data_IF_021832395571
#
_entry.id   IF_021832395571
#
_cell.length_a   1.000
_cell.length_b   1.000
_cell.length_c   1.000
_cell.angle_alpha   90.00
_cell.angle_beta   90.00
_cell.angle_gamma   90.00
#
_symmetry.space_group_name_H-M   'P 1'
#
loop_
_entity.id
_entity.type
_entity.pdbx_description
1 polymer ?
#
# COMPACT_ATOMS: atom_id res chain seq x y z
N UNK A 1 -4.50 -28.99 -8.99
CA UNK A 1 -3.80 -27.94 -7.79
C UNK A 1 -5.05 -27.74 -7.12
N UNK A 2 -5.38 -28.13 -6.07
CA UNK A 2 -7.10 -27.28 -5.36
C UNK A 2 -6.66 -26.85 -4.24
N UNK A 3 -6.66 -25.45 -4.61
CA UNK A 3 -7.09 -24.41 -3.30
C UNK A 3 -7.46 -24.39 -1.96
N UNK A 4 -6.73 -25.09 -0.89
CA UNK A 4 -8.45 -25.17 0.17
C UNK A 4 -7.66 -23.82 0.99
N UNK A 5 -9.15 -23.19 1.25
CA UNK A 5 -9.15 -21.76 1.94
C UNK A 5 -9.13 -21.92 3.01
N UNK A 6 -9.68 -22.75 3.71
CA UNK A 6 -9.41 -22.80 5.38
C UNK A 6 -8.20 -23.29 5.62
N UNK A 7 -7.58 -24.14 4.82
CA UNK A 7 -5.73 -24.40 5.28
C UNK A 7 -5.03 -22.72 4.91
N UNK A 8 -5.30 -21.59 4.00
CA UNK A 8 -4.52 -21.22 3.99
C UNK A 8 -5.09 -19.95 4.92
N UNK A 9 -6.15 -19.79 5.29
CA UNK A 9 -6.33 -18.85 6.70
C UNK A 9 -5.70 -19.50 7.44
N UNK A 10 -5.73 -20.99 7.91
CA UNK A 10 -5.01 -21.27 9.22
C UNK A 10 -3.77 -20.84 9.25
N UNK A 11 -2.98 -22.08 8.13
CA UNK A 11 -1.71 -21.71 8.06
C UNK A 11 -1.10 -20.25 8.21
N UNK A 12 -2.01 -18.89 7.75
CA UNK A 12 -1.63 -17.73 8.28
C UNK A 12 -1.28 -17.27 9.51
N UNK A 13 -2.32 -17.35 9.98
CA UNK A 13 -2.74 -17.24 11.34
C UNK A 13 -1.75 -17.96 12.11
N UNK A 14 -1.77 -19.56 12.22
CA UNK A 14 -0.71 -20.28 12.66
C UNK A 14 0.44 -19.89 12.72
N UNK A 15 0.92 -19.64 11.18
CA UNK A 15 2.62 -19.00 11.38
C UNK A 15 2.59 -17.96 12.07
N UNK A 16 1.60 -16.79 11.65
CA UNK A 16 1.86 -15.50 12.58
C UNK A 16 2.12 -15.63 14.01
N UNK A 17 0.94 -16.47 14.70
CA UNK A 17 0.82 -16.13 16.11
C UNK A 17 2.20 -17.37 16.82
N UNK A 18 2.20 -18.86 16.00
CA UNK A 18 3.60 -19.70 16.41
C UNK A 18 5.18 -19.15 16.63
N UNK A 19 5.61 -18.55 15.22
CA UNK A 19 6.66 -17.82 14.72
C UNK A 19 6.61 -16.26 15.52
N UNK A 20 6.11 -15.46 16.13
CA UNK A 20 6.08 -14.47 16.12
C UNK A 20 7.41 -13.51 16.68
N UNK A 21 7.78 -13.91 17.67
CA UNK A 21 9.00 -13.87 18.07
C UNK A 21 10.45 -14.03 16.93
N UNK A 22 9.99 -14.77 16.01
CA UNK A 22 11.31 -14.75 14.78
C UNK A 22 10.85 -13.74 13.61
N UNK A 23 9.73 -13.58 13.52
CA UNK A 23 9.04 -12.53 12.72
C UNK A 23 9.06 -11.17 13.03
N UNK A 24 8.80 -11.01 14.76
CA UNK A 24 9.25 -9.12 14.99
C UNK A 24 10.81 -9.45 15.38
N UNK A 25 11.88 -10.77 15.22
CA UNK A 25 13.10 -10.39 15.45
C UNK A 25 13.44 -9.71 13.74
N UNK A 26 13.10 -10.35 12.96
CA UNK A 26 13.48 -10.18 11.28
C UNK A 26 12.86 -8.68 10.83
N UNK A 27 11.79 -8.29 11.49
CA UNK A 27 11.02 -7.51 10.97
C UNK A 27 11.18 -6.33 11.30
N UNK A 28 11.38 -6.08 13.05
CA UNK A 28 11.38 -4.54 13.54
C UNK A 28 12.23 -4.16 12.75
N UNK A 29 13.57 -4.18 12.57
CA UNK A 29 14.07 -3.04 12.11
C UNK A 29 14.07 -2.64 10.70
N UNK A 30 13.96 -3.36 9.68
CA UNK A 30 13.25 -3.18 8.52
C UNK A 30 11.99 -2.19 8.45
N UNK A 31 11.23 -2.41 9.38
CA UNK A 31 9.49 -1.81 9.50
C UNK A 31 9.87 -0.16 10.03
N UNK A 32 10.54 -0.64 10.74
CA UNK A 32 11.23 0.93 11.74
C UNK A 32 11.97 2.17 10.42
N UNK A 33 12.85 1.53 9.88
CA UNK A 33 13.73 2.16 8.73
C UNK A 33 12.03 3.17 7.85
N UNK A 34 11.34 2.30 7.45
CA UNK A 34 10.45 2.40 6.76
C UNK A 34 9.40 3.39 7.23
N UNK A 35 8.94 3.04 8.54
CA UNK A 35 8.09 4.23 9.11
C UNK A 35 8.65 5.90 9.20
N UNK A 36 10.12 5.53 10.02
CA UNK A 36 11.05 6.46 9.74
C UNK A 36 10.90 7.44 8.57
N UNK A 37 11.12 6.75 7.19
CA UNK A 37 11.29 7.65 6.02
C UNK A 37 10.01 8.02 5.92
N UNK A 38 8.86 7.39 6.28
CA UNK A 38 7.32 7.49 5.54
C UNK A 38 7.26 9.03 6.57
N UNK A 39 7.88 9.51 7.77
CA UNK A 39 7.75 10.50 9.34
C UNK A 39 8.75 11.68 8.22
N UNK A 40 10.17 11.26 7.17
CA UNK A 40 10.86 12.31 6.66
C UNK A 40 10.00 13.08 5.31
N UNK A 41 9.43 12.31 4.73
CA UNK A 41 8.89 12.40 3.84
C UNK A 41 8.07 13.56 3.41
N UNK A 42 7.54 14.46 4.03
CA UNK A 42 6.90 15.68 4.10
C UNK A 42 7.53 16.70 4.05
N UNK A 43 9.07 16.47 5.27
CA UNK A 43 9.66 17.56 5.40
C UNK A 43 10.76 17.74 3.76
N UNK A 44 11.35 16.46 3.22
CA UNK A 44 11.75 16.64 1.94
C UNK A 44 11.10 17.07 0.83
N UNK A 45 9.20 16.87 0.63
CA UNK A 45 8.91 17.22 -0.01
C UNK A 45 8.35 19.07 0.09
N UNK A 46 8.73 19.51 1.24
CA UNK A 46 8.38 20.60 1.55
C UNK A 46 9.48 21.65 1.00
N UNK A 47 10.77 21.07 1.69
CA UNK A 47 12.14 21.45 1.32
C UNK A 47 12.33 21.68 -0.19
N UNK A 48 11.97 20.61 -1.27
CA UNK A 48 12.04 21.18 -2.37
C UNK A 48 11.04 22.26 -3.09
N UNK A 49 9.79 22.50 -2.55
CA UNK A 49 9.34 23.43 -2.76
C UNK A 49 9.80 24.90 -2.06
N UNK A 50 9.85 24.86 -1.12
CA UNK A 50 10.83 26.28 -0.31
C UNK A 50 12.17 26.31 -0.84
N UNK A 51 12.99 25.53 -1.36
CA UNK A 51 13.90 25.84 -1.81
C UNK A 51 15.22 25.41 -0.46
N UNK A 52 14.45 25.42 0.46
CA UNK A 52 15.30 25.47 1.94
C UNK A 52 15.12 24.18 2.61
N UNK A 53 16.40 23.76 3.57
CA UNK A 53 16.20 22.84 4.51
C UNK A 53 14.83 23.00 5.32
N UNK A 54 13.97 22.38 5.07
CA UNK A 54 12.79 22.26 6.73
C UNK A 54 13.08 21.52 7.12
N UNK A 55 12.76 20.98 8.56
CA UNK A 55 13.69 20.32 9.77
C UNK A 55 12.02 19.80 10.38
N UNK A 56 12.21 18.91 11.53
CA UNK A 56 11.10 19.14 12.66
C UNK A 56 10.81 19.98 13.69
N UNK A 57 11.78 20.61 13.62
CA UNK A 57 12.35 21.81 14.62
C UNK A 57 11.44 23.25 14.09
N UNK A 58 11.26 23.66 12.41
CA UNK A 58 10.45 24.58 11.85
C UNK A 58 9.41 24.61 11.59
N UNK A 59 8.49 23.26 11.65
CA UNK A 59 6.97 23.10 11.34
C UNK A 59 6.65 21.75 11.93
N UNK A 60 5.80 21.55 12.18
CA UNK A 60 4.84 20.35 13.11
C UNK A 60 4.43 19.18 12.20
N UNK A 61 4.98 17.77 12.04
CA UNK A 61 4.73 17.15 11.13
C UNK A 61 2.97 17.14 10.54
N UNK A 62 2.09 17.56 11.64
CA UNK A 62 0.63 17.98 10.97
C UNK A 62 0.62 18.91 9.72
N UNK A 63 1.20 20.10 10.14
CA UNK A 63 1.51 21.23 9.22
C UNK A 63 1.83 20.93 8.07
N UNK A 64 3.07 20.03 8.09
CA UNK A 64 3.93 19.72 7.10
C UNK A 64 3.46 18.92 5.83
N UNK A 65 2.69 17.32 6.57
CA UNK A 65 1.47 16.93 6.01
C UNK A 65 0.35 17.76 5.26
N UNK A 66 -0.65 18.92 6.01
CA UNK A 66 -1.70 19.23 5.26
C UNK A 66 -0.59 20.33 4.25
N UNK A 67 0.16 20.67 4.59
CA UNK A 67 0.84 21.86 3.46
C UNK A 67 1.48 21.32 2.41
N UNK A 68 2.38 19.78 2.17
CA UNK A 68 1.81 18.93 1.52
C UNK A 68 1.04 18.77 0.81
N UNK A 69 -0.51 18.44 1.21
CA UNK A 69 -1.69 17.88 0.86
C UNK A 69 -2.17 18.97 -0.01
N UNK A 70 -2.18 20.72 -0.24
CA UNK A 70 -2.15 21.41 -0.18
C UNK A 70 -1.92 21.87 -1.32
N UNK A 71 -0.47 21.82 -1.34
CA UNK A 71 0.39 22.23 -2.79
C UNK A 71 0.88 20.74 -3.81
N UNK A 72 0.60 19.64 -3.57
CA UNK A 72 0.82 18.72 -4.26
C UNK A 72 0.98 18.91 -5.53
N UNK A 73 -0.10 19.60 -6.09
CA UNK A 73 -0.97 19.75 -7.33
C UNK A 73 0.57 20.85 -8.36
N UNK A 74 0.58 21.60 -7.33
CA UNK A 74 2.24 22.92 -7.53
C UNK A 74 3.25 21.68 -7.95
N UNK A 75 3.46 20.93 -6.62
CA UNK A 75 5.16 20.29 -6.71
C UNK A 75 5.27 19.30 -7.72
N UNK A 76 4.18 18.74 -8.38
CA UNK A 76 4.26 17.91 -9.92
C UNK A 76 4.24 19.10 -10.68
N UNK A 77 3.56 20.02 -11.03
CA UNK A 77 3.81 21.05 -11.97
C UNK A 77 5.21 21.48 -12.20
N UNK A 78 5.56 22.21 -10.71
CA UNK A 78 6.82 22.77 -10.79
C UNK A 78 8.48 21.73 -10.83
N UNK A 79 8.26 20.58 -10.50
CA UNK A 79 9.34 19.79 -9.92
C UNK A 79 8.95 18.20 -10.36
N UNK A 80 8.10 18.11 -11.59
CA UNK A 80 7.97 16.93 -12.16
C UNK A 80 8.78 15.78 -12.31
N UNK A 81 9.92 15.89 -12.72
CA UNK A 81 11.04 15.01 -13.28
C UNK A 81 11.94 14.48 -11.68
N UNK A 82 12.02 15.50 -10.82
CA UNK A 82 12.52 15.44 -9.32
C UNK A 82 11.67 14.61 -8.14
N UNK A 83 10.21 14.78 -8.57
CA UNK A 83 9.43 13.98 -7.86
C UNK A 83 9.07 12.63 -8.58
N UNK A 84 9.38 12.56 -9.92
CA UNK A 84 8.82 11.18 -9.93
C UNK A 84 10.28 10.41 -9.80
N UNK A 85 11.48 10.97 -10.10
CA UNK A 85 12.77 9.69 -9.07
C UNK A 85 12.56 9.79 -7.82
N UNK A 86 11.94 10.79 -6.94
CA UNK A 86 11.96 10.44 -5.50
C UNK A 86 10.65 9.37 -5.35
N UNK A 87 9.87 9.94 -5.92
CA UNK A 87 8.72 8.33 -5.98
C UNK A 87 9.56 7.20 -6.53
N UNK A 88 9.84 6.59 -6.97
CA UNK A 88 10.78 5.98 -8.18
C UNK A 88 12.00 5.02 -6.81
N UNK A 89 12.64 6.27 -6.77
CA UNK A 89 13.17 5.86 -5.49
C UNK A 89 13.21 5.32 -3.95
N UNK A 90 11.66 6.01 -3.79
CA UNK A 90 11.27 6.21 -2.17
C UNK A 90 10.54 4.56 -2.43
N UNK A 91 9.78 3.96 -3.67
CA UNK A 91 9.24 2.93 -3.81
C UNK A 91 9.93 1.55 -4.05
N UNK A 92 11.71 1.94 -4.71
CA UNK A 92 12.38 0.96 -4.70
C UNK A 92 12.85 0.51 -3.50
N UNK A 93 13.19 1.36 -2.78
CA UNK A 93 14.04 0.99 -1.40
C UNK A 93 12.80 0.73 -0.60
N UNK A 94 11.19 1.36 0.03
CA UNK A 94 10.59 0.72 0.81
C UNK A 94 9.68 -0.99 0.15
N UNK A 95 10.27 -1.01 -1.05
CA UNK A 95 9.70 -2.69 -1.59
C UNK A 95 11.25 -3.33 -1.30
N UNK A 96 12.59 -2.79 -1.48
CA UNK A 96 13.33 -3.60 -0.68
C UNK A 96 13.69 -3.71 0.64
N UNK A 97 13.25 -2.96 1.44
CA UNK A 97 13.22 -3.41 3.13
C UNK A 97 12.22 -4.04 3.33
N UNK A 98 11.06 -4.28 2.50
CA UNK A 98 9.58 -5.23 2.73
C UNK A 98 10.19 -6.60 2.29
N UNK A 99 11.40 -6.58 1.52
CA UNK A 99 11.69 -7.93 0.88
C UNK A 99 12.77 -8.25 1.31
N UNK A 100 13.52 -7.09 2.57
CA UNK A 100 14.36 -7.90 2.98
C UNK A 100 13.78 -8.57 4.29
N UNK A 101 12.98 -8.86 5.03
CA UNK A 101 12.21 -9.75 6.23
C UNK A 101 11.39 -10.74 5.48
N UNK A 102 10.45 -10.37 4.58
CA UNK A 102 9.53 -11.00 4.05
C UNK A 102 10.25 -12.10 3.21
N UNK A 103 10.97 -12.33 1.93
CA UNK A 103 11.41 -13.26 1.65
C UNK A 103 12.24 -14.31 2.29
N UNK A 104 13.12 -13.94 3.75
CA UNK A 104 13.07 -15.06 4.20
C UNK A 104 12.30 -15.78 5.45
N UNK A 105 11.07 -14.82 5.62
CA UNK A 105 9.70 -15.48 6.60
C UNK A 105 9.15 -16.28 4.97
N UNK A 106 9.16 -15.81 3.98
CA UNK A 106 8.14 -16.79 2.75
C UNK A 106 9.00 -17.98 2.88
N UNK A 107 10.30 -17.94 2.63
CA UNK A 107 10.87 -19.34 2.60
C UNK A 107 11.21 -20.18 4.03
N UNK A 108 10.88 -19.44 5.19
CA UNK A 108 10.72 -20.43 6.73
C UNK A 108 9.39 -21.21 6.16
N UNK A 109 8.17 -20.05 6.18
CA UNK A 109 7.10 -20.25 6.16
C UNK A 109 6.61 -21.55 4.87
N UNK A 110 7.50 -21.55 3.73
CA UNK A 110 7.07 -22.48 2.45
C UNK A 110 8.03 -23.91 2.45
N UNK A 111 9.52 -23.46 2.99
CA UNK A 111 10.05 -25.00 2.94
C UNK A 111 10.94 -24.99 3.96
N UNK A 112 10.36 -24.02 5.30
CA UNK A 112 11.16 -24.46 6.44
C UNK A 112 12.64 -24.13 6.79
N UNK A 113 13.48 -23.53 6.08
CA UNK A 113 14.52 -22.53 5.94
C UNK A 113 14.38 -21.94 7.16
N UNK A 114 14.95 -22.27 8.22
CA UNK A 114 15.62 -21.26 9.02
C UNK A 114 16.69 -20.12 8.74
N UNK A 115 15.61 -19.15 8.54
CA UNK A 115 16.15 -17.40 8.62
C UNK A 115 17.73 -17.44 9.87
N UNK A 116 18.34 -16.60 9.11
CA UNK A 116 19.49 -16.06 10.54
C UNK A 116 19.12 -15.41 11.48
N UNK A 117 19.62 -15.87 12.74
CA UNK A 117 19.27 -15.82 14.49
C UNK A 117 19.96 -14.55 14.72
N UNK A 118 20.28 -13.91 14.43
CA UNK A 118 20.43 -12.26 14.32
C UNK A 118 19.34 -11.28 14.51
N UNK A 119 19.38 -10.36 15.31
CA UNK A 119 18.81 -9.78 15.66
C UNK A 119 18.55 -8.62 14.58
N UNK A 120 19.58 -8.28 13.68
CA UNK A 120 19.69 -6.89 13.13
C UNK A 120 20.49 -7.34 11.58
N UNK A 121 19.67 -7.82 10.35
CA UNK A 121 20.11 -8.00 9.47
C UNK A 121 18.98 -7.55 8.14
N UNK A 122 19.43 -6.74 7.12
CA UNK A 122 18.75 -6.35 6.39
C UNK A 122 19.55 -7.76 5.23
N UNK A 123 18.95 -8.21 5.07
CA UNK A 123 19.13 -9.43 4.00
C UNK A 123 19.08 -9.01 2.95
N UNK A 124 19.81 -8.55 2.27
CA UNK A 124 19.69 -8.42 0.11
C UNK A 124 20.80 -8.74 -0.74
N UNK A 125 19.94 -9.50 -1.56
CA UNK A 125 20.77 -10.47 -2.23
C UNK A 125 19.84 -10.92 -3.59
N UNK A 126 20.43 -11.83 -4.30
CA UNK A 126 19.85 -11.59 -5.56
C UNK A 126 18.52 -12.33 -5.49
N UNK A 127 18.04 -13.15 -4.24
CA UNK A 127 16.49 -13.24 -4.60
C UNK A 127 15.55 -12.50 -4.26
N UNK A 128 15.94 -11.12 -3.42
CA UNK A 128 15.42 -9.58 -2.79
C UNK A 128 15.09 -8.82 -4.01
N UNK A 129 15.77 -8.94 -5.10
CA UNK A 129 15.73 -8.54 -6.45
C UNK A 129 15.07 -9.08 -7.37
N UNK A 130 14.90 -10.11 -7.38
CA UNK A 130 14.02 -11.06 -7.92
C UNK A 130 12.03 -10.87 -7.43
N UNK A 131 12.24 -10.89 -6.21
CA UNK A 131 11.22 -10.45 -5.39
C UNK A 131 10.55 -9.11 -6.68
N UNK A 132 12.01 -8.48 -5.82
CA UNK A 132 11.75 -6.61 -6.43
C UNK A 132 11.21 -6.66 -7.22
N UNK A 133 11.76 -6.94 -8.81
CA UNK A 133 11.56 -7.13 -10.16
C UNK A 133 10.26 -7.75 -10.52
N UNK A 134 10.12 -8.86 -9.25
CA UNK A 134 8.47 -9.28 -9.60
C UNK A 134 7.41 -8.44 -9.32
N UNK A 135 7.70 -7.89 -8.29
CA UNK A 135 6.39 -6.86 -7.81
C UNK A 135 6.49 -5.78 -8.58
N UNK A 136 7.57 -5.22 -8.95
CA UNK A 136 7.50 -4.21 -10.24
C UNK A 136 6.95 -4.44 -11.42
N UNK A 137 7.32 -5.66 -11.88
CA UNK A 137 6.29 -6.00 -13.12
C UNK A 137 5.13 -6.85 -12.82
N UNK A 138 4.20 -6.74 -11.86
CA UNK A 138 3.21 -6.79 -11.37
C UNK A 138 2.54 -5.74 -11.24
N UNK A 139 2.79 -4.86 -10.77
CA UNK A 139 2.45 -3.69 -10.43
C UNK A 139 2.32 -2.97 -11.93
N UNK A 140 3.34 -2.78 -12.69
CA UNK A 140 3.51 -2.44 -14.05
C UNK A 140 2.13 -2.71 -15.60
N UNK A 141 2.34 -4.48 -14.54
CA UNK A 141 1.29 -5.02 -15.90
C UNK A 141 0.08 -4.60 -15.42
N UNK A 142 -0.39 -4.65 -13.96
CA UNK A 142 -1.93 -3.99 -13.59
C UNK A 142 -2.10 -2.49 -13.94
N UNK A 143 -0.62 -1.49 -13.63
CA UNK A 143 -1.08 -0.40 -14.44
C UNK A 143 -1.14 -0.11 -15.81
N UNK A 144 -0.36 -0.94 -16.89
CA UNK A 144 -0.35 -0.57 -18.16
C UNK A 144 -1.57 -1.27 -18.91
N UNK A 145 -1.93 -2.77 -18.07
CA UNK A 145 -2.92 -3.20 -19.18
C UNK A 145 -4.43 -3.12 -18.80
N UNK A 146 -4.63 -2.07 -17.36
CA UNK A 146 -5.78 -1.93 -17.14
C UNK A 146 -5.82 -0.24 -16.73
N UNK A 147 -5.10 0.33 -15.95
CA UNK A 147 -5.51 1.36 -15.13
C UNK A 147 -5.17 2.46 -16.62
N UNK A 148 -4.32 2.41 -17.34
CA UNK A 148 -3.32 2.70 -18.43
C UNK A 148 -4.25 3.14 -19.71
N UNK A 149 -5.17 2.22 -19.94
CA UNK A 149 -6.31 2.07 -20.69
C UNK A 149 -7.74 2.57 -20.40
N UNK A 150 -7.91 2.17 -19.09
CA UNK A 150 -9.26 3.35 -18.84
C UNK A 150 -9.30 4.47 -18.22
N UNK A 151 -7.72 4.73 -17.76
CA UNK A 151 -7.98 6.17 -17.66
C UNK A 151 -7.76 6.81 -19.29
N UNK A 152 -7.35 6.30 -19.92
CA UNK A 152 -7.33 6.68 -21.32
C UNK A 152 -8.58 7.35 -21.65
N UNK A 153 -9.51 5.94 -21.87
CA UNK A 153 -10.86 6.00 -22.06
C UNK A 153 -11.56 7.08 -21.25
N UNK A 154 -12.04 7.05 -19.92
CA UNK A 154 -12.18 8.14 -18.69
C UNK A 154 -11.65 9.91 -20.03
N UNK A 155 -10.42 9.78 -20.02
CA UNK A 155 -9.87 11.11 -20.37
C UNK A 155 -10.51 11.50 -21.50
N UNK A 156 -10.65 10.81 -22.48
CA UNK A 156 -11.14 10.74 -23.83
C UNK A 156 -12.85 11.23 -23.56
N UNK A 157 -13.83 10.22 -23.04
CA UNK A 157 -15.37 10.45 -22.62
C UNK A 157 -15.22 11.75 -22.05
N UNK A 158 -14.71 12.32 -21.09
CA UNK A 158 -14.79 13.67 -19.93
C UNK A 158 -14.76 14.82 -21.39
N UNK A 159 -13.69 14.36 -21.53
CA UNK A 159 -13.15 15.30 -22.95
C UNK A 159 -14.59 15.53 -23.86
N UNK A 160 -14.71 14.58 -24.49
CA UNK A 160 -16.38 14.50 -25.65
C UNK A 160 -17.26 15.18 -24.87
N UNK A 161 -17.76 14.89 -23.47
CA UNK A 161 -19.07 15.31 -22.73
C UNK A 161 -18.12 17.03 -22.31
N UNK A 162 -17.41 17.14 -21.80
CA UNK A 162 -16.54 18.84 -22.16
C UNK A 162 -17.06 19.44 -22.94
N UNK A 163 -17.02 19.00 -24.55
CA UNK A 163 -16.86 19.71 -25.75
C UNK A 163 -18.34 19.70 -25.70
N UNK A 164 -19.36 18.52 -25.93
CA UNK A 164 -20.94 18.55 -25.76
C UNK A 164 -21.61 19.58 -24.93
N UNK A 165 -21.15 19.79 -24.02
CA UNK A 165 -21.76 20.39 -22.71
C UNK A 165 -21.64 22.33 -23.64
N UNK A 166 -20.17 22.52 -24.30
CA UNK A 166 -20.09 23.80 -24.61
C UNK A 166 -20.36 23.52 -26.04
N UNK A 167 -20.80 22.98 -26.73
CA UNK A 167 -21.18 23.16 -28.01
C UNK A 167 -22.90 23.73 -27.54
N UNK A 168 -23.54 24.45 -27.96
CA UNK A 168 -24.40 25.44 -28.16
C UNK A 168 -25.12 25.81 -29.47
N UNK A 169 -26.33 24.35 -29.73
CA UNK A 169 -26.75 24.83 -30.73
C UNK A 169 -28.07 25.87 -30.74
N UNK A 170 -28.29 26.47 -32.41
CA UNK A 170 -29.94 27.61 -32.01
C UNK A 170 -30.63 26.35 -32.56
N UNK A 171 -31.87 26.31 -32.10
CA UNK A 171 -32.74 25.22 -32.41
C UNK A 171 -33.85 25.99 -32.60
N UNK A 172 -34.53 25.71 -33.84
CA UNK A 172 -35.99 27.31 -34.31
C UNK A 172 -36.97 25.96 -33.88
N UNK A 173 -37.79 25.99 -32.47
CA UNK A 173 -38.84 25.32 -32.52
C UNK A 173 -40.16 25.62 -33.09
N UNK A 174 -40.22 26.43 -34.44
CA UNK A 174 -41.40 26.83 -34.93
C UNK A 174 -40.51 26.70 -36.11
N UNK A 175 -40.62 25.90 -37.23
CA UNK A 175 -40.25 26.16 -38.78
C UNK A 175 -40.89 27.57 -39.57
N UNK A 176 -42.06 27.92 -39.05
CA UNK A 176 -42.13 29.06 -39.44
C UNK A 176 -42.29 30.35 -38.75
N UNK A 177 -41.32 30.79 -38.03
CA UNK A 177 -40.77 31.98 -37.08
C UNK A 177 -39.13 32.03 -37.26
N UNK A 178 -38.86 33.00 -37.92
CA UNK A 178 -37.25 33.53 -37.71
C UNK A 178 -37.23 34.32 -35.96
N UNK A 179 -38.11 34.38 -35.11
CA UNK A 179 -38.21 35.38 -34.08
C UNK A 179 -38.10 34.50 -32.81
N UNK A 180 -38.17 32.77 -32.70
CA UNK A 180 -37.80 32.25 -31.61
C UNK A 180 -36.49 30.99 -31.96
N UNK A 181 -35.76 31.91 -31.37
CA UNK A 181 -34.67 31.04 -31.50
C UNK A 181 -33.89 30.54 -29.68
N UNK A 182 -34.26 29.46 -29.89
CA UNK A 182 -33.57 28.00 -28.53
C UNK A 182 -32.30 28.43 -28.63
N UNK A 183 -31.75 28.85 -27.53
CA UNK A 183 -30.34 28.22 -27.52
C UNK A 183 -29.72 26.97 -26.28
N UNK A 184 -29.96 25.69 -27.11
CA UNK A 184 -30.10 24.25 -26.27
C UNK A 184 -28.37 23.87 -26.16
N UNK A 185 -28.42 23.81 -24.85
CA UNK A 185 -26.91 22.95 -24.76
C UNK A 185 -27.28 21.27 -25.80
N UNK A 186 -26.02 21.17 -26.28
CA UNK A 186 -25.86 20.05 -27.43
C UNK A 186 -25.84 18.84 -26.58
N UNK A 187 -26.67 18.64 -25.31
CA UNK A 187 -26.48 17.13 -24.55
C UNK A 187 -27.65 16.84 -23.76
N UNK A 188 -28.79 16.12 -24.55
CA UNK A 188 -29.83 16.25 -24.05
C UNK A 188 -30.25 14.81 -23.47
N UNK A 189 -28.84 14.60 -23.59
CA UNK A 189 -28.94 12.88 -22.28
C UNK A 189 -27.70 12.40 -21.69
N UNK A 190 -27.88 13.69 -21.05
CA UNK A 190 -26.49 13.37 -19.62
C UNK A 190 -27.04 11.85 -18.94
N UNK A 191 -27.98 11.47 -18.41
CA UNK A 191 -28.04 10.10 -18.14
C UNK A 191 -27.12 8.92 -19.30
N UNK A 192 -26.82 8.77 -19.86
CA UNK A 192 -26.54 7.97 -21.43
C UNK A 192 -24.97 8.12 -20.76
N UNK A 193 -24.19 9.15 -20.64
CA UNK A 193 -23.13 9.58 -20.39
C UNK A 193 -22.68 8.84 -19.22
N UNK A 194 -23.67 9.35 -18.16
CA UNK A 194 -23.47 9.05 -16.65
C UNK A 194 -23.83 7.21 -17.33
N UNK A 195 -24.36 6.77 -16.97
CA UNK A 195 -24.63 5.26 -17.44
C UNK A 195 -23.72 4.45 -17.99
N UNK A 196 -23.02 4.85 -19.56
CA UNK A 196 -21.93 4.71 -20.19
C UNK A 196 -20.44 4.94 -19.08
N UNK A 197 -19.94 5.66 -18.30
CA UNK A 197 -19.25 6.14 -17.35
C UNK A 197 -18.79 5.11 -16.08
N UNK A 198 -20.29 5.00 -15.96
CA UNK A 198 -20.53 3.69 -14.19
C UNK A 198 -20.28 2.33 -14.83
N UNK A 199 -20.49 2.09 -16.35
CA UNK A 199 -20.52 0.62 -17.10
C UNK A 199 -18.42 0.78 -16.68
N UNK A 200 -17.96 1.68 -17.53
CA UNK A 200 -16.51 1.56 -17.56
C UNK A 200 -15.72 1.32 -16.36
N UNK A 201 -16.04 2.41 -15.24
CA UNK A 201 -15.66 2.24 -14.11
C UNK A 201 -15.79 0.68 -13.24
N UNK A 202 -17.22 -0.28 -13.16
CA UNK A 202 -17.45 -1.09 -12.92
C UNK A 202 -16.37 -2.39 -13.53
N UNK A 203 -16.32 -2.05 -15.09
CA UNK A 203 -15.31 -2.99 -15.84
C UNK A 203 -13.97 -2.99 -15.60
N UNK A 204 -13.50 -1.51 -15.34
CA UNK A 204 -12.27 -1.34 -14.69
C UNK A 204 -12.15 -2.20 -13.45
N UNK A 205 -13.01 -1.50 -12.57
CA UNK A 205 -12.81 -2.11 -10.91
C UNK A 205 -12.79 -4.19 -10.84
N UNK A 206 -13.76 -4.55 -11.93
CA UNK A 206 -13.81 -5.95 -12.03
C UNK A 206 -12.46 -6.65 -12.30
N UNK A 207 -12.24 -5.78 -13.47
CA UNK A 207 -10.72 -6.24 -14.24
C UNK A 207 -9.47 -5.84 -13.11
N UNK A 208 -9.71 -4.61 -12.90
CA UNK A 208 -8.66 -4.45 -11.64
C UNK A 208 -8.45 -5.72 -10.58
N UNK A 209 -9.34 -6.24 -9.89
CA UNK A 209 -9.69 -6.93 -9.21
C UNK A 209 -9.28 -8.22 -9.45
N UNK A 210 -9.96 -8.91 -10.70
CA UNK A 210 -9.63 -9.98 -11.32
C UNK A 210 -7.72 -10.32 -11.48
N UNK A 211 -7.33 -9.36 -12.06
CA UNK A 211 -5.74 -9.50 -12.13
C UNK A 211 -5.00 -9.66 -11.02
N UNK A 212 -5.67 -8.22 -10.06
CA UNK A 212 -4.67 -8.33 -8.54
C UNK A 212 -4.60 -9.72 -8.24
N UNK A 213 -5.64 -10.40 -8.30
CA UNK A 213 -5.53 -11.56 -7.69
C UNK A 213 -5.00 -12.94 -8.37
N UNK A 214 -4.64 -12.20 -9.70
CA UNK A 214 -3.98 -13.24 -11.04
C UNK A 214 -2.54 -13.37 -10.72
N UNK A 215 -2.16 -11.82 -10.19
CA UNK A 215 -0.74 -11.55 -10.30
C UNK A 215 -0.04 -11.67 -8.77
N UNK A 216 -1.40 -11.43 -7.36
CA UNK A 216 -1.03 -11.40 -6.13
C UNK A 216 0.48 -12.88 -5.46
N UNK A 217 -0.01 -13.78 -6.04
CA UNK A 217 1.02 -14.74 -5.79
C UNK A 217 2.25 -14.50 -6.51
N UNK A 218 2.68 -13.71 -7.34
CA UNK A 218 3.87 -14.14 -8.77
C UNK A 218 4.98 -13.61 -7.67
N UNK A 219 5.13 -12.49 -6.69
CA UNK A 219 6.02 -11.82 -5.89
C UNK A 219 6.57 -13.13 -5.00
N UNK A 220 5.69 -13.87 -4.19
CA UNK A 220 5.87 -14.92 -3.78
C UNK A 220 6.50 -16.14 -3.85
N UNK A 221 6.18 -16.44 -5.16
CA UNK A 221 6.76 -17.60 -5.72
C UNK A 221 8.54 -16.70 -6.36
N UNK A 222 8.13 -15.95 -6.75
CA UNK A 222 10.11 -15.39 -7.48
C UNK A 222 10.40 -15.22 -5.97
N UNK A 223 10.17 -15.55 -4.54
CA UNK A 223 11.35 -14.56 -3.24
C UNK A 223 11.42 -16.46 -3.18
N UNK A 224 10.54 -17.19 -3.00
CA UNK A 224 10.90 -18.74 -2.47
C UNK A 224 11.96 -19.40 -3.28
N UNK A 225 11.95 -19.19 -4.99
CA UNK A 225 12.67 -20.01 -5.79
C UNK A 225 14.39 -20.12 -5.90
N UNK A 226 14.40 -21.34 -6.31
CA UNK A 226 15.80 -21.45 -6.47
C UNK A 226 16.32 -21.37 -7.93
N UNK A 227 17.69 -21.33 -8.39
CA UNK A 227 17.99 -20.98 -9.44
C UNK A 227 18.08 -22.38 -10.45
N UNK A 228 17.66 -23.99 -9.57
CA UNK A 228 17.60 -25.26 -10.46
C UNK A 228 15.88 -25.38 -11.16
N UNK A 229 14.93 -24.32 -10.65
CA UNK A 229 13.63 -24.40 -10.80
C UNK A 229 13.24 -24.16 -12.08
N UNK A 230 13.15 -25.15 -12.66
CA UNK A 230 12.81 -24.61 -14.34
C UNK A 230 11.15 -24.11 -14.79
N UNK A 231 10.72 -23.83 -13.55
CA UNK A 231 9.37 -23.34 -14.09
C UNK A 231 9.15 -21.75 -14.08
N UNK A 232 8.52 -21.11 -14.56
CA UNK A 232 7.93 -19.34 -14.78
C UNK A 232 7.02 -19.11 -13.65
N UNK A 233 7.24 -18.51 -13.22
CA UNK A 233 6.61 -17.48 -11.45
C UNK A 233 5.17 -17.31 -12.27
N UNK A 234 5.22 -16.67 -13.71
CA UNK A 234 3.81 -16.35 -13.49
C UNK A 234 2.94 -17.47 -14.08
N UNK A 235 3.30 -18.56 -14.80
CA UNK A 235 3.18 -19.82 -15.22
C UNK A 235 2.35 -20.09 -13.40
N UNK A 236 3.13 -20.67 -13.11
CA UNK A 236 2.35 -21.23 -11.33
C UNK A 236 1.37 -20.69 -10.73
N UNK A 237 1.32 -18.70 -10.91
CA UNK A 237 0.21 -17.77 -10.42
C UNK A 237 -1.19 -17.95 -11.06
N UNK A 238 -0.84 -17.96 -12.45
CA UNK A 238 -1.51 -18.17 -13.55
C UNK A 238 -2.41 -20.15 -13.29
N UNK A 239 -1.89 -20.93 -12.95
CA UNK A 239 -2.27 -22.20 -12.84
C UNK A 239 -2.86 -22.21 -11.28
N UNK A 240 -2.64 -21.56 -10.44
CA UNK A 240 -2.86 -21.30 -8.55
C UNK A 240 -4.63 -21.00 -8.85
N UNK A 241 -4.80 -19.81 -9.88
CA UNK A 241 -5.94 -18.96 -10.27
C UNK A 241 -6.65 -18.87 -11.24
N UNK A 242 -6.56 -20.32 -11.64
CA UNK A 242 -6.74 -20.86 -13.07
C UNK A 242 -9.02 -21.19 -11.98
N UNK A 243 -9.90 -21.37 -12.75
CA UNK A 243 -11.15 -21.76 -12.56
C UNK A 243 -11.62 -21.18 -11.07
N UNK A 244 -12.57 -22.17 -10.18
CA UNK A 244 -13.02 -21.60 -9.01
C UNK A 244 -12.09 -21.70 -8.01
N UNK A 245 -10.81 -21.52 -8.16
CA UNK A 245 -9.48 -21.42 -7.10
C UNK A 245 -9.35 -19.92 -6.91
N UNK A 246 -9.75 -19.01 -7.99
CA UNK A 246 -9.79 -17.22 -8.08
C UNK A 246 -11.02 -16.64 -7.13
N UNK A 247 -12.11 -17.51 -7.02
CA UNK A 247 -13.20 -17.16 -6.28
C UNK A 247 -12.64 -17.46 -4.72
N UNK A 248 -12.14 -19.07 -4.78
CA UNK A 248 -11.60 -19.28 -3.14
C UNK A 248 -10.39 -18.65 -2.85
N UNK A 249 -9.81 -18.14 -3.74
CA UNK A 249 -8.31 -17.27 -3.42
C UNK A 249 -9.09 -16.00 -2.72
N UNK A 250 -10.21 -15.41 -3.58
CA UNK A 250 -10.79 -13.94 -3.15
C UNK A 250 -11.68 -14.06 -1.97
N UNK A 251 -12.18 -15.14 -1.84
CA UNK A 251 -12.93 -15.59 -0.49
C UNK A 251 -11.68 -15.40 1.09
N UNK A 252 -10.64 -15.93 0.63
CA UNK A 252 -9.37 -15.81 1.42
C UNK A 252 -8.87 -14.92 1.76
N UNK A 253 -8.51 -14.12 0.66
CA UNK A 253 -8.19 -12.45 0.95
C UNK A 253 -9.01 -11.53 1.51
N UNK A 254 -10.11 -11.70 1.46
CA UNK A 254 -11.77 -10.93 1.91
C UNK A 254 -12.00 -11.63 3.14
N UNK A 255 -11.72 -12.64 4.25
CA UNK A 255 -11.95 -13.31 5.35
C UNK A 255 -10.84 -12.95 5.80
N UNK A 256 -9.85 -12.78 5.34
CA UNK A 256 -8.33 -12.24 6.32
C UNK A 256 -8.62 -10.51 6.51
N UNK A 257 -9.03 -10.22 5.20
CA UNK A 257 -9.41 -8.63 5.35
C UNK A 257 -9.66 -8.21 5.96
N UNK A 258 -11.29 -8.94 6.28
CA UNK A 258 -12.05 -8.37 7.14
C UNK A 258 -11.50 -8.40 8.50
N UNK A 259 -11.02 -9.73 9.10
CA UNK A 259 -10.13 -10.21 10.22
C UNK A 259 -9.57 -9.29 10.30
N UNK A 260 -8.34 -8.92 9.32
CA UNK A 260 -7.19 -7.32 9.71
C UNK A 260 -7.82 -6.29 10.16
N UNK A 261 -9.09 -5.95 9.61
CA UNK A 261 -9.86 -5.07 9.43
C UNK A 261 -10.06 -4.84 11.00
N UNK A 262 -10.84 -5.94 11.80
CA UNK A 262 -11.37 -5.89 12.54
C UNK A 262 -10.84 -5.77 13.84
N UNK A 263 -9.24 -6.12 13.72
CA UNK A 263 -8.12 -6.23 15.00
C UNK A 263 -7.93 -5.04 14.44
N UNK A 264 -7.61 -4.22 13.68
CA UNK A 264 -7.24 -2.78 13.27
C UNK A 264 -8.22 -2.02 13.91
N UNK A 265 -8.95 -2.10 13.96
CA UNK A 265 -10.35 -1.52 13.85
C UNK A 265 -10.49 -1.26 15.47
N UNK A 266 -10.38 -2.31 15.86
CA UNK A 266 -10.59 -2.60 17.27
C UNK A 266 -9.08 -1.75 18.60
N UNK A 267 -8.09 -2.46 17.61
CA UNK A 267 -7.41 -1.49 18.06
C UNK A 267 -6.77 -0.07 17.64
N UNK A 268 -7.33 0.29 17.04
CA UNK A 268 -7.58 1.69 16.46
C UNK A 268 -8.08 2.32 17.26
N UNK A 269 -9.51 2.15 17.56
CA UNK A 269 -10.10 2.20 18.56
C UNK A 269 -10.27 2.38 19.99
N UNK A 270 -9.96 1.31 20.42
CA UNK A 270 -10.19 0.43 21.69
C UNK A 270 -8.82 0.82 22.75
N UNK A 271 -7.54 0.49 21.81
CA UNK A 271 -5.99 0.44 22.46
C UNK A 271 -5.08 1.16 22.18
N UNK A 272 -4.83 1.42 21.01
CA UNK A 272 -4.08 2.62 20.10
C UNK A 272 -4.86 2.59 18.66
N UNK A 273 -4.58 4.07 18.21
CA UNK A 273 -4.77 4.75 17.53
C UNK A 273 -3.34 4.25 16.52
N UNK A 274 -2.89 3.50 15.42
CA UNK A 274 -2.23 2.49 14.71
C UNK A 274 -1.58 3.02 13.91
N UNK A 275 -1.96 4.58 12.79
CA UNK A 275 -1.14 4.78 11.88
C UNK A 275 -1.27 5.89 11.67
N UNK A 276 -1.94 7.12 12.06
CA UNK A 276 -1.48 8.78 11.81
C UNK A 276 -0.89 8.89 13.21
N UNK A 277 -1.49 8.15 14.12
CA UNK A 277 -0.98 8.74 15.75
C UNK A 277 0.44 8.03 15.94
N UNK A 278 0.77 6.57 15.09
CA UNK A 278 2.11 6.08 15.53
C UNK A 278 3.64 7.50 15.07
N UNK A 279 3.13 8.03 13.64
CA UNK A 279 3.89 8.72 12.96
C UNK A 279 3.76 10.35 14.16
N UNK A 280 2.34 10.59 14.63
CA UNK A 280 2.48 11.71 15.40
C UNK A 280 2.98 11.06 17.04
N UNK A 281 2.87 10.18 17.34
CA UNK A 281 3.37 9.46 18.55
C UNK A 281 4.90 9.75 18.66
N UNK A 282 5.88 9.09 17.08
CA UNK A 282 6.94 9.53 17.42
C UNK A 282 7.56 11.19 17.39
N UNK A 283 6.68 11.77 16.53
CA UNK A 283 7.02 13.92 16.91
C UNK A 283 6.76 13.92 18.15
N UNK A 284 5.53 13.54 18.83
CA UNK A 284 5.67 13.69 20.23
C UNK A 284 6.41 13.12 21.06
N UNK A 285 7.31 12.46 20.97
CA UNK A 285 8.63 11.82 21.75
C UNK A 285 9.73 12.43 21.19
N UNK A 286 9.80 13.37 20.18
CA UNK A 286 10.93 14.52 20.04
C UNK A 286 10.78 15.61 20.58
N UNK A 287 9.60 15.95 20.48
CA UNK A 287 8.80 17.59 22.09
C UNK A 287 8.66 16.97 22.72
N UNK A 288 8.02 15.79 23.45
CA UNK A 288 8.02 15.38 25.19
C UNK A 288 9.87 15.23 25.39
N UNK A 289 10.42 14.87 24.87
CA UNK A 289 11.98 14.28 25.34
C UNK A 289 12.44 15.62 25.73
N UNK A 290 12.30 16.55 24.57
CA UNK A 290 12.68 18.31 24.41
C UNK A 290 12.27 19.04 25.64
N UNK A 291 11.23 18.71 26.49
CA UNK A 291 10.12 19.46 27.06
C UNK A 291 10.31 18.30 28.33
N UNK A 292 11.15 17.54 28.69
CA UNK A 292 10.73 16.59 29.89
C UNK A 292 12.86 16.77 30.06
N UNK A 293 13.48 17.42 29.29
CA UNK A 293 15.03 18.01 29.51
C UNK A 293 15.13 19.40 30.23
N UNK A 294 14.30 20.38 29.55
CA UNK A 294 13.78 21.18 30.27
C UNK A 294 13.47 21.38 31.64
N UNK A 295 12.27 20.78 32.01
CA UNK A 295 11.33 20.63 33.14
C UNK A 295 11.71 19.55 34.27
N UNK A 296 13.23 18.67 34.05
CA UNK A 296 13.50 18.17 35.04
C UNK A 296 13.94 18.04 36.01
N UNK A 297 13.25 18.17 37.35
CA UNK A 297 13.61 18.70 38.58
C UNK A 297 13.24 20.10 39.09
N UNK A 298 12.29 20.76 38.08
CA UNK A 298 11.75 22.14 38.63
C UNK A 298 10.47 21.64 39.37
N UNK A 299 9.53 21.06 38.52
CA UNK A 299 8.42 21.14 39.10
C UNK A 299 7.49 19.77 39.30
N UNK A 300 6.45 19.03 39.67
CA UNK A 300 5.90 18.00 38.88
C UNK A 300 5.37 17.49 37.60
N UNK A 301 5.34 18.67 37.10
CA UNK A 301 5.13 18.29 35.46
C UNK A 301 5.73 17.22 34.83
N UNK A 302 7.63 16.94 35.39
CA UNK A 302 7.98 16.31 34.52
C UNK A 302 7.84 15.01 34.63
N UNK A 303 6.94 14.45 35.70
CA UNK A 303 6.42 12.92 35.89
C UNK A 303 5.04 13.07 34.71
N UNK A 304 4.22 14.01 35.13
CA UNK A 304 3.10 13.69 33.78
C UNK A 304 3.88 13.61 32.75
N UNK A 305 5.16 14.20 32.05
CA UNK A 305 5.36 14.59 30.81
C UNK A 305 6.26 13.28 30.54
N UNK A 306 7.16 12.33 31.54
CA UNK A 306 7.54 11.05 31.89
C UNK A 306 6.53 10.12 31.40
N UNK A 307 5.25 10.32 32.06
CA UNK A 307 4.36 9.00 32.04
C UNK A 307 3.39 9.32 30.58
N UNK A 308 3.88 10.24 29.85
CA UNK A 308 3.19 10.96 28.70
C UNK A 308 4.46 9.64 27.63
N UNK A 309 5.43 9.93 27.90
CA UNK A 309 6.87 10.06 27.24
C UNK A 309 6.62 8.16 26.88
N UNK A 310 6.68 7.44 28.50
CA UNK A 310 6.71 5.99 28.67
C UNK A 310 5.54 5.43 27.60
N UNK A 311 4.31 6.06 27.66
CA UNK A 311 3.36 5.59 26.80
C UNK A 311 3.30 5.34 25.62
N UNK A 312 3.83 7.44 25.02
CA UNK A 312 4.07 6.76 23.77
C UNK A 312 4.89 6.15 23.26
N UNK A 313 5.91 5.51 23.96
CA UNK A 313 6.97 4.69 23.55
C UNK A 313 6.19 3.01 23.72
N UNK A 314 5.02 3.24 24.23
CA UNK A 314 4.53 1.80 24.65
C UNK A 314 3.47 1.78 23.25
N UNK A 315 3.02 2.91 22.73
CA UNK A 315 2.58 2.84 21.84
C UNK A 315 3.21 2.37 20.26
N UNK A 316 4.11 3.03 19.88
CA UNK A 316 5.18 2.68 18.83
C UNK A 316 5.51 1.03 19.31
N UNK A 317 6.11 0.32 20.39
CA UNK A 317 6.24 -0.94 20.27
C UNK A 317 4.87 -1.77 20.01
N UNK A 318 4.19 -1.20 20.56
CA UNK A 318 2.65 -1.85 20.08
C UNK A 318 2.27 -1.87 18.45
N UNK A 319 2.60 -0.73 18.00
CA UNK A 319 2.18 -0.50 17.01
C UNK A 319 2.62 -1.91 16.13
N UNK A 320 4.82 -1.38 16.20
CA UNK A 320 5.47 -2.20 15.23
C UNK A 320 5.28 -3.61 15.41
N UNK A 321 4.50 -4.51 17.32
CA UNK A 321 4.64 -5.80 17.33
C UNK A 321 3.06 -6.27 16.14
N UNK A 322 1.89 -5.20 16.03
CA UNK A 322 0.73 -5.86 14.87
C UNK A 322 1.55 -5.16 13.73
N UNK A 323 2.40 -4.54 13.53
CA UNK A 323 2.66 -4.51 11.95
C UNK A 323 3.81 -5.45 11.82
N UNK A 324 4.54 -6.19 12.10
CA UNK A 324 5.35 -7.65 12.78
C UNK A 324 4.44 -8.86 12.36
N UNK A 325 3.12 -8.97 12.83
CA UNK A 325 2.12 -9.56 12.98
C UNK A 325 1.52 -10.01 11.76
N UNK A 326 1.06 -8.75 11.04
CA UNK A 326 0.60 -8.56 9.92
C UNK A 326 1.30 -9.55 8.64
N UNK A 327 2.57 -8.91 8.69
CA UNK A 327 2.98 -9.16 7.70
C UNK A 327 3.93 -10.60 8.18
N UNK A 328 3.57 -11.38 9.40
CA UNK A 328 4.08 -12.70 9.58
C UNK A 328 2.50 -13.46 8.76
N UNK A 329 0.65 -12.65 8.70
CA UNK A 329 -0.31 -13.40 8.18
C UNK A 329 0.11 -13.56 6.79
N UNK A 330 0.31 -12.45 6.25
CA UNK A 330 1.25 -12.47 4.54
C UNK A 330 2.21 -13.17 4.47
N UNK A 331 3.38 -13.44 5.42
CA UNK A 331 4.17 -14.80 4.74
C UNK A 331 3.77 -15.90 5.25
N UNK A 332 3.21 -16.51 6.38
CA UNK A 332 1.90 -17.45 6.28
C UNK A 332 1.07 -17.91 5.33
N UNK A 333 0.52 -17.18 4.46
CA UNK A 333 -0.74 -16.69 3.54
C UNK A 333 0.24 -17.31 1.86
N UNK A 334 1.60 -16.92 1.86
CA UNK A 334 2.43 -17.06 0.74
C UNK A 334 2.81 -18.23 0.59
N UNK A 335 3.29 -18.76 2.12
CA UNK A 335 3.79 -20.18 1.96
C UNK A 335 3.23 -20.99 1.72
N UNK A 336 1.60 -20.90 2.25
CA UNK A 336 0.71 -21.88 2.19
C UNK A 336 0.38 -21.99 0.68
N UNK A 337 0.28 -20.58 0.21
CA UNK A 337 -0.27 -20.81 -1.10
C UNK A 337 1.43 -21.33 -2.54
N UNK A 338 2.29 -21.18 -1.70
CA UNK A 338 3.47 -21.89 -2.64
C UNK A 338 3.12 -23.69 -2.13
N UNK A 339 3.18 -23.85 -1.06
CA UNK A 339 2.93 -25.24 -0.61
C UNK A 339 1.87 -26.09 -1.50
N UNK A 340 1.03 -25.53 -1.11
CA UNK A 340 -0.31 -25.63 -2.19
C UNK A 340 -0.36 -25.66 -3.48
N UNK A 341 0.77 -25.07 -4.28
CA UNK A 341 0.72 -24.73 -5.51
C UNK A 341 1.83 -26.67 -5.55
N UNK A 342 2.28 -27.01 -5.06
CA UNK A 342 2.93 -28.69 -5.44
C UNK A 342 4.37 -28.22 -5.48
N UNK A 343 5.11 -26.83 -4.75
CA UNK A 343 6.20 -26.31 -4.96
C UNK A 343 7.28 -26.67 -4.15
N UNK A 344 6.60 -27.02 -3.12
CA UNK A 344 6.98 -27.50 -1.65
C UNK A 344 8.01 -29.06 -1.42
N UNK A 345 7.77 -29.74 -2.61
CA UNK A 345 7.73 -31.50 -2.43
C UNK A 345 8.93 -31.84 -3.07
N UNK A 346 9.56 -31.11 -3.89
CA UNK A 346 11.11 -31.06 -4.44
C UNK A 346 11.74 -30.50 -3.59
#
# INVERSE_FOLDING_TARGET
MRINFYRSVTDAWGFAIHRFSLISRLAWFPILLIILMSLLMPYVLLTILNGRVITITDISLADAAAGIAKQQALLWQQHFSTMLALQIVSYVFTTLMYASFLVPLLRYSARGIEPSHRSVVLHIGPRHFKFLGATLLTIGSIFLLLWMPVAVSIFFIDSYVAEALNTKYAVFPDADSLHSIQIVSGLESGFGFAVLKGILQVIAIVAVLYFSLRFFAVPFFAGVREKSDSYNSIKASWMLTRSWNAAKLACGLMVLGIAIFIVTYILNVYVLPLTATALRAMYSLVFSSNGLMGTMGQDWQWILDLIEWIWVVIRIVLNLAFLCFVFGIIAGLGGSLVRQSGLASD
#
